data_IF_105879550935
#
_entry.id   IF_105879550935
#
_cell.length_a   1.000
_cell.length_b   1.000
_cell.length_c   1.000
_cell.angle_alpha   90.00
_cell.angle_beta   90.00
_cell.angle_gamma   90.00
#
_symmetry.space_group_name_H-M   'P 1'
#
loop_
_entity.id
_entity.type
_entity.pdbx_description
1 polymer ?
#
# COMPACT_ATOMS: atom_id res chain seq x y z
N UNK A 1 -13.29 31.33 40.33
CA UNK A 1 -12.87 30.21 39.43
C UNK A 1 -12.84 30.83 39.48
N UNK A 2 -12.80 31.21 39.08
CA UNK A 2 -12.17 30.37 38.22
C UNK A 2 -11.95 30.71 38.28
N UNK A 3 -11.70 30.18 38.49
CA UNK A 3 -11.14 29.61 38.24
C UNK A 3 -10.82 29.25 38.03
N UNK A 4 -11.68 28.29 38.53
CA UNK A 4 -11.16 27.06 38.10
C UNK A 4 -11.94 27.30 37.26
N UNK A 5 -12.27 28.13 36.28
CA UNK A 5 -12.55 28.01 35.44
C UNK A 5 -11.70 29.08 35.24
N UNK A 6 -11.81 30.17 36.14
CA UNK A 6 -10.99 30.79 35.74
C UNK A 6 -9.86 30.50 36.41
N UNK A 7 -9.80 30.18 37.28
CA UNK A 7 -8.63 29.43 37.46
C UNK A 7 -9.31 28.27 36.68
N UNK A 8 -9.85 28.00 36.23
CA UNK A 8 -10.52 27.46 35.56
C UNK A 8 -9.88 28.05 34.70
N UNK A 9 -9.82 29.11 34.14
CA UNK A 9 -9.81 29.90 33.07
C UNK A 9 -8.25 29.87 32.96
N UNK A 10 -7.58 30.54 33.74
CA UNK A 10 -6.36 30.07 33.43
C UNK A 10 -5.99 29.05 34.00
N UNK A 11 -6.38 28.28 35.01
CA UNK A 11 -6.31 26.63 34.43
C UNK A 11 -6.88 26.30 33.48
N UNK A 12 -7.67 26.76 32.66
CA UNK A 12 -8.73 26.22 31.97
C UNK A 12 -7.44 26.57 30.40
N UNK A 13 -6.53 27.72 30.36
CA UNK A 13 -6.03 28.02 29.24
C UNK A 13 -4.60 27.26 29.34
N UNK A 14 -3.99 27.00 30.74
CA UNK A 14 -3.17 25.95 30.82
C UNK A 14 -3.89 24.36 30.44
N UNK A 15 -4.98 23.85 31.05
CA UNK A 15 -5.31 23.16 30.61
C UNK A 15 -5.76 22.89 29.55
N UNK A 16 -6.19 23.76 28.59
CA UNK A 16 -6.28 23.82 27.15
C UNK A 16 -5.13 23.46 26.48
N UNK A 17 -4.10 24.42 26.61
CA UNK A 17 -2.85 24.15 26.38
C UNK A 17 -2.82 22.92 26.12
N UNK A 18 -2.31 22.21 27.39
CA UNK A 18 -2.21 20.72 27.52
C UNK A 18 -2.87 19.77 27.29
N UNK A 19 -4.27 19.97 27.09
CA UNK A 19 -5.06 19.09 25.96
C UNK A 19 -5.27 19.48 24.67
N UNK A 20 -4.87 20.68 23.83
CA UNK A 20 -4.91 20.45 22.73
C UNK A 20 -3.09 19.76 22.53
N UNK A 21 -2.33 19.85 23.32
CA UNK A 21 -1.06 19.51 23.10
C UNK A 21 -1.17 18.13 22.86
N UNK A 22 -1.84 17.41 24.23
CA UNK A 22 -2.10 15.94 24.07
C UNK A 22 -2.77 15.48 23.06
N UNK A 23 -4.01 16.37 22.45
CA UNK A 23 -4.51 15.69 21.19
C UNK A 23 -4.00 15.84 19.88
N UNK A 24 -3.31 17.19 19.82
CA UNK A 24 -1.95 17.20 18.66
C UNK A 24 -1.49 15.89 18.03
N UNK A 25 -0.42 15.63 19.47
CA UNK A 25 0.19 14.56 19.38
C UNK A 25 -0.58 13.48 19.33
N UNK A 26 -1.74 13.15 19.73
CA UNK A 26 -2.25 11.60 19.47
C UNK A 26 -2.55 11.29 18.06
N UNK A 27 -3.34 13.14 17.76
CA UNK A 27 -3.37 12.75 16.14
C UNK A 27 -2.02 12.54 14.92
N UNK A 28 -1.08 13.05 15.76
CA UNK A 28 0.00 12.30 14.86
C UNK A 28 0.91 11.45 15.22
N UNK A 29 0.03 10.78 15.67
CA UNK A 29 0.48 8.92 15.77
C UNK A 29 0.15 8.26 14.51
N UNK A 30 1.31 7.53 14.40
CA UNK A 30 1.40 7.43 12.99
C UNK A 30 -0.04 6.33 12.83
N UNK A 31 -0.67 5.86 11.47
CA UNK A 31 -1.92 4.90 12.04
C UNK A 31 -1.29 4.00 10.04
N UNK A 32 -1.98 3.40 9.59
CA UNK A 32 -1.36 2.41 8.32
C UNK A 32 -1.45 3.30 7.30
N UNK A 33 -1.00 2.97 6.32
CA UNK A 33 -0.99 4.20 5.41
C UNK A 33 -2.19 3.45 4.21
N UNK A 34 -1.96 4.29 3.03
CA UNK A 34 -3.10 4.19 2.11
C UNK A 34 -2.65 3.32 1.29
N UNK A 35 -3.39 2.37 0.67
CA UNK A 35 -3.27 1.62 -0.49
C UNK A 35 -2.35 2.77 -1.56
N UNK A 36 -1.18 1.61 -2.67
CA UNK A 36 -0.65 2.62 -3.29
C UNK A 36 -1.64 3.09 -4.60
N UNK A 37 -1.12 3.44 -5.47
CA UNK A 37 -2.16 4.37 -6.50
C UNK A 37 -1.36 3.43 -7.83
N UNK A 38 -1.83 3.52 -9.02
CA UNK A 38 -1.55 2.94 -10.48
C UNK A 38 -0.63 2.14 -10.31
N UNK A 39 -1.07 1.08 -9.82
CA UNK A 39 -0.25 -0.38 -9.85
C UNK A 39 -1.00 -1.29 -11.40
N UNK A 40 0.50 -0.97 -11.76
CA UNK A 40 -0.13 -1.91 -13.34
C UNK A 40 1.65 -2.62 -13.45
N UNK A 41 1.02 -3.25 -14.73
CA UNK A 41 2.27 -4.45 -15.54
C UNK A 41 3.49 -3.17 -15.99
N UNK A 42 4.90 -3.34 -15.92
CA UNK A 42 5.85 -2.67 -16.72
C UNK A 42 6.22 -3.55 -17.71
N UNK A 43 6.41 -4.73 -17.20
CA UNK A 43 7.10 -5.82 -18.23
C UNK A 43 6.77 -7.05 -17.87
N UNK A 44 7.03 -8.15 -18.92
CA UNK A 44 5.94 -9.77 -18.51
C UNK A 44 6.75 -10.18 -19.83
N UNK A 45 6.60 -11.51 -19.59
CA UNK A 45 7.36 -12.90 -20.66
C UNK A 45 6.93 -13.96 -19.96
N UNK A 46 6.94 -15.09 -20.79
CA UNK A 46 5.63 -16.26 -20.73
C UNK A 46 6.21 -16.68 -18.85
N UNK A 47 6.45 -16.10 -18.16
CA UNK A 47 7.06 -17.15 -16.70
C UNK A 47 7.02 -15.90 -16.31
N UNK A 48 7.11 -14.57 -16.34
CA UNK A 48 7.20 -13.28 -15.77
C UNK A 48 6.29 -12.40 -15.16
N UNK A 49 5.39 -11.46 -14.73
CA UNK A 49 5.42 -10.40 -14.61
C UNK A 49 5.80 -9.48 -13.85
N UNK A 50 6.23 -7.94 -14.15
CA UNK A 50 6.94 -7.14 -13.76
C UNK A 50 5.95 -6.15 -13.15
N UNK A 51 5.85 -5.62 -12.15
CA UNK A 51 4.92 -4.54 -11.66
C UNK A 51 5.26 -3.48 -11.12
N UNK A 52 4.89 -2.27 -11.11
CA UNK A 52 5.24 -0.81 -10.64
C UNK A 52 3.99 0.12 -10.20
N UNK A 53 3.92 0.62 -9.22
CA UNK A 53 2.99 1.30 -8.93
C UNK A 53 3.58 2.98 -8.34
N UNK A 54 2.88 4.10 -8.11
CA UNK A 54 2.71 4.96 -7.76
C UNK A 54 2.81 4.70 -5.85
N UNK A 55 3.40 6.10 -5.24
CA UNK A 55 3.33 5.93 -3.66
C UNK A 55 1.96 6.03 -3.42
N UNK A 56 1.46 5.50 -2.23
CA UNK A 56 0.18 5.73 -2.09
C UNK A 56 0.19 7.37 -1.82
N UNK A 57 -1.25 7.93 -1.55
CA UNK A 57 -2.02 9.45 -1.22
C UNK A 57 -1.33 9.43 -0.01
N UNK A 58 -1.08 8.77 1.21
CA UNK A 58 -1.04 9.08 2.18
C UNK A 58 0.01 7.73 2.85
N UNK A 59 1.09 8.10 3.58
CA UNK A 59 2.08 7.05 4.35
C UNK A 59 1.26 6.82 5.94
N UNK A 60 0.39 7.73 6.28
CA UNK A 60 -0.21 7.33 7.44
C UNK A 60 0.23 8.04 8.76
N UNK A 61 1.89 9.11 8.06
CA UNK A 61 2.05 9.28 8.80
C UNK A 61 3.55 8.66 9.55
N UNK A 62 4.10 7.84 8.82
CA UNK A 62 5.18 7.12 9.05
C UNK A 62 5.79 6.33 7.64
N UNK A 63 7.12 6.54 7.34
CA UNK A 63 7.31 5.89 6.03
C UNK A 63 6.58 4.66 5.89
N UNK A 64 6.76 4.56 4.59
CA UNK A 64 6.53 3.04 4.22
C UNK A 64 7.85 2.23 4.48
N UNK A 65 7.33 0.89 4.59
CA UNK A 65 8.83 0.11 4.96
C UNK A 65 8.55 -0.36 3.59
N UNK A 66 7.44 -1.07 3.17
CA UNK A 66 7.58 -2.27 2.30
C UNK A 66 6.29 -2.42 1.49
N UNK A 67 6.00 -2.95 0.36
CA UNK A 67 5.10 -3.22 0.26
C UNK A 67 4.38 -4.65 -0.45
N UNK A 68 3.54 -5.32 -0.11
CA UNK A 68 3.40 -6.57 0.32
C UNK A 68 2.14 -6.66 -1.28
N UNK A 69 2.34 -7.97 -1.83
CA UNK A 69 1.94 -8.19 -3.30
C UNK A 69 1.18 -9.76 -2.91
N UNK A 70 -0.26 -9.74 -3.90
CA UNK A 70 -1.04 -10.49 -3.48
C UNK A 70 -0.99 -10.84 -5.56
N UNK A 71 -1.37 -12.20 -5.64
CA UNK A 71 -1.97 -12.89 -6.99
C UNK A 71 -2.85 -13.61 -7.08
N UNK A 72 -3.57 -13.31 -7.90
CA UNK A 72 -4.50 -14.63 -8.22
C UNK A 72 -4.50 -14.89 -9.93
N UNK A 73 -5.43 -16.40 -9.80
CA UNK A 73 -5.25 -16.71 -11.61
C UNK A 73 -6.44 -16.87 -11.45
N UNK A 74 -6.72 -17.24 -12.78
CA UNK A 74 -8.29 -16.62 -13.24
C UNK A 74 -9.23 -18.06 -12.67
N UNK A 75 -8.77 -18.77 -12.79
CA UNK A 75 -9.01 -20.27 -12.43
C UNK A 75 -9.77 -20.34 -11.01
N UNK A 76 -8.90 -19.20 -10.52
CA UNK A 76 -9.49 -19.04 -8.59
C UNK A 76 -9.58 -17.43 -8.71
N UNK A 77 -10.46 -16.63 -8.98
CA UNK A 77 -10.35 -15.70 -9.40
C UNK A 77 -10.62 -15.06 -7.40
N UNK A 78 -11.53 -15.88 -6.87
CA UNK A 78 -11.40 -15.27 -5.33
C UNK A 78 -10.47 -15.14 -4.39
N UNK A 79 -9.31 -16.21 -4.78
CA UNK A 79 -8.25 -16.91 -4.44
C UNK A 79 -7.37 -15.68 -4.34
N UNK A 80 -6.55 -15.16 -3.80
CA UNK A 80 -5.81 -13.84 -3.57
C UNK A 80 -4.73 -14.90 -3.23
N UNK A 81 -3.64 -14.96 -3.61
CA UNK A 81 -2.31 -15.35 -2.65
C UNK A 81 -1.13 -14.70 -2.40
N UNK A 82 -0.90 -14.36 -1.09
CA UNK A 82 0.00 -13.48 -0.87
C UNK A 82 2.17 -14.56 -1.93
N UNK A 83 2.12 -13.68 -2.51
CA UNK A 83 3.48 -13.76 -3.40
C UNK A 83 4.93 -13.08 -3.26
N UNK A 84 5.09 -11.97 -2.04
CA UNK A 84 6.18 -11.48 -1.87
C UNK A 84 5.77 -9.98 -1.12
N UNK A 85 6.83 -9.61 -1.13
CA UNK A 85 7.00 -8.20 -1.12
C UNK A 85 8.03 -7.50 -1.86
N UNK A 86 8.04 -5.82 -1.67
CA UNK A 86 9.23 -5.66 -2.46
C UNK A 86 10.48 -5.39 -1.69
N UNK A 87 11.54 -4.87 -2.54
CA UNK A 87 12.33 -4.86 -1.78
C UNK A 87 12.72 -3.52 -1.31
N UNK A 88 12.71 -3.37 0.39
CA UNK A 88 12.60 -1.80 1.00
C UNK A 88 11.35 -1.44 0.51
N UNK A 89 11.21 -0.05 0.55
CA UNK A 89 10.16 1.00 -0.34
C UNK A 89 10.34 0.83 -1.87
N UNK A 90 10.85 0.09 -2.30
CA UNK A 90 10.78 0.43 -3.98
C UNK A 90 9.88 -0.11 -4.23
N UNK A 91 8.72 0.74 -5.07
CA UNK A 91 7.57 0.51 -5.82
C UNK A 91 7.72 -0.72 -6.93
N UNK A 92 8.15 -1.64 -6.76
CA UNK A 92 8.53 -2.62 -7.75
C UNK A 92 8.61 -4.05 -7.22
N UNK A 93 7.94 -5.06 -8.24
CA UNK A 93 8.26 -6.28 -8.07
C UNK A 93 7.79 -7.21 -9.17
N UNK A 94 9.06 -8.24 -9.03
CA UNK A 94 8.89 -9.40 -10.17
C UNK A 94 8.41 -10.47 -9.72
N UNK A 95 7.51 -11.02 -10.49
CA UNK A 95 6.76 -12.14 -10.04
C UNK A 95 7.37 -12.97 -11.07
N UNK A 96 7.94 -14.65 -10.56
CA UNK A 96 8.28 -15.33 -11.50
C UNK A 96 7.22 -16.52 -11.06
N UNK A 97 7.81 -17.90 -11.90
CA UNK A 97 7.29 -18.76 -12.22
C UNK A 97 6.21 -19.04 -12.43
N UNK A 98 5.55 -18.03 -13.50
CA UNK A 98 4.62 -17.95 -13.89
C UNK A 98 3.89 -18.86 -15.30
N UNK A 99 2.78 -19.36 -15.50
CA UNK A 99 2.97 -20.75 -16.38
C UNK A 99 2.30 -20.17 -17.69
N UNK A 100 3.14 -20.41 -18.63
CA UNK A 100 2.61 -19.72 -20.14
C UNK A 100 0.97 -20.00 -20.45
N UNK A 101 0.95 -18.87 -21.05
CA UNK A 101 -1.03 -18.64 -21.08
C UNK A 101 -2.15 -18.50 -20.06
N UNK A 102 -1.30 -18.92 -18.46
CA UNK A 102 -2.48 -18.38 -17.54
C UNK A 102 -2.60 -16.80 -17.47
N UNK A 103 -3.71 -16.80 -16.96
CA UNK A 103 -4.06 -15.10 -16.80
C UNK A 103 -3.83 -14.99 -14.98
N UNK A 104 -3.48 -13.89 -15.27
CA UNK A 104 -2.83 -13.29 -13.62
C UNK A 104 -3.51 -11.84 -13.37
N UNK A 105 -4.04 -11.64 -11.96
CA UNK A 105 -4.33 -10.28 -11.63
C UNK A 105 -3.51 -10.09 -10.04
N UNK A 106 -3.12 -9.23 -9.90
CA UNK A 106 -2.48 -8.43 -8.79
C UNK A 106 -2.92 -7.55 -8.09
N UNK A 107 -2.24 -7.31 -6.68
CA UNK A 107 -3.09 -5.89 -5.91
C UNK A 107 -1.81 -5.77 -4.77
N UNK A 108 -1.86 -4.82 -4.23
CA UNK A 108 -0.63 -4.19 -3.57
C UNK A 108 -1.29 -3.55 -2.27
N UNK A 109 -0.74 -3.88 -1.42
CA UNK A 109 -0.71 -3.31 0.15
C UNK A 109 0.94 -2.43 0.50
N UNK A 110 0.56 -0.91 1.24
CA UNK A 110 1.67 -0.56 1.62
C UNK A 110 1.75 -0.89 2.81
N UNK A 111 3.06 -1.18 3.42
CA UNK A 111 3.29 -1.03 4.46
C UNK A 111 4.07 0.04 5.20
N UNK A 112 3.80 0.14 6.74
CA UNK A 112 4.38 1.09 7.63
C UNK A 112 4.69 0.38 8.79
N UNK A 113 5.19 1.49 10.02
CA UNK A 113 5.51 0.70 11.35
C UNK A 113 3.86 0.43 12.14
N UNK A 114 2.40 1.29 11.46
CA UNK A 114 1.42 1.11 12.45
C UNK A 114 0.67 0.00 11.80
N UNK A 115 0.82 -0.80 10.57
CA UNK A 115 0.03 -1.43 9.92
C UNK A 115 -0.08 -2.01 8.58
N UNK A 116 -0.69 -2.97 8.09
CA UNK A 116 -1.22 -2.40 6.39
C UNK A 116 -2.08 -2.36 6.15
N UNK A 117 -2.09 -1.32 4.75
CA UNK A 117 -3.13 -0.64 4.02
C UNK A 117 -4.17 -2.08 3.94
N UNK A 118 -5.57 -1.30 3.45
CA UNK A 118 -5.72 -1.68 2.34
C UNK A 118 -5.75 -2.50 0.79
N UNK A 119 -5.96 -3.21 0.47
CA UNK A 119 -5.29 -3.46 -1.18
C UNK A 119 -5.52 -2.44 -1.92
N UNK A 120 -4.52 -2.63 -2.70
CA UNK A 120 -5.35 -1.40 -4.12
C UNK A 120 -6.27 -1.75 -4.84
N UNK A 121 -6.30 -1.11 -5.90
CA UNK A 121 -7.47 -1.82 -7.08
C UNK A 121 -6.43 -2.87 -7.66
N UNK A 122 -6.86 -4.19 -8.11
CA UNK A 122 -6.22 -5.31 -8.68
C UNK A 122 -5.90 -4.51 -10.65
N UNK A 123 -5.04 -5.23 -10.50
CA UNK A 123 -4.60 -4.59 -12.03
C UNK A 123 -5.86 -5.68 -12.88
N UNK A 124 -5.61 -5.51 -14.17
CA UNK A 124 -6.69 -5.82 -15.10
C UNK A 124 -5.99 -7.60 -15.36
N UNK A 125 -6.92 -8.29 -16.22
CA UNK A 125 -6.31 -9.80 -15.89
C UNK A 125 -5.66 -9.70 -17.08
N UNK A 126 -4.26 -10.53 -16.73
CA UNK A 126 -2.78 -10.13 -17.91
C UNK A 126 -2.43 -11.92 -18.13
N UNK A 127 -2.21 -12.34 -19.40
CA UNK A 127 -1.64 -13.59 -19.63
C UNK A 127 0.38 -13.36 -19.81
N UNK A 128 0.39 -14.66 -19.53
CA UNK A 128 1.59 -14.91 -19.53
C UNK A 128 2.36 -15.39 -20.26
N UNK A 129 2.42 -14.52 -21.35
CA UNK A 129 3.10 -14.89 -23.06
C UNK A 129 4.22 -13.91 -22.91
N UNK A 130 4.73 -14.56 -24.45
CA UNK A 130 6.24 -13.93 -24.84
C UNK A 130 5.67 -12.73 -24.87
N UNK A 131 6.65 -11.63 -24.51
CA UNK A 131 6.75 -10.32 -24.62
C UNK A 131 6.55 -9.83 -25.77
N UNK A 132 7.19 -10.53 -27.11
CA UNK A 132 7.57 -10.02 -28.30
C UNK A 132 6.94 -10.45 -28.91
N UNK A 133 6.62 -10.53 -30.00
CA UNK A 133 5.75 -11.24 -30.56
C UNK A 133 5.64 -11.13 -31.71
N UNK A 134 6.08 -10.38 -32.19
CA UNK A 134 6.24 -10.01 -32.69
C UNK A 134 6.84 -9.96 -33.23
N UNK A 135 6.84 -10.53 -34.02
CA UNK A 135 7.00 -10.08 -34.18
C UNK A 135 7.43 -10.20 -35.11
N UNK A 136 7.55 -10.02 -36.14
CA UNK A 136 7.91 -9.79 -36.46
C UNK A 136 8.37 -10.20 -37.22
N UNK A 137 7.91 -10.78 -37.49
CA UNK A 137 8.33 -10.79 -37.98
C UNK A 137 8.36 -10.84 -38.27
#
# INVERSE_FOLDING_TARGET
MLSIFSDFQIFSNTFSQIFLHSFLIFATLPGPPEPPIKVELCDWDVDHMDLQWGFPPSDGGAPILHYLVEMRNIKEEDKWIDVGQSEGAKKFFQQTGLTKGEKYSFRVYSVNKAGKSGPSDPTPWAVAKPRKCETYV
#
